data_IF_638993461198
#
_entry.id   IF_638993461198
#
_cell.length_a   1.000
_cell.length_b   1.000
_cell.length_c   1.000
_cell.angle_alpha   90.00
_cell.angle_beta   90.00
_cell.angle_gamma   90.00
#
_symmetry.space_group_name_H-M   'P 1'
#
loop_
_entity.id
_entity.type
_entity.pdbx_description
1 polymer ?
#
# COMPACT_ATOMS: atom_id res chain seq x y z
N UNK A 1 35.21 -59.15 34.41
CA UNK A 1 33.93 -59.04 34.65
C UNK A 1 33.19 -57.30 34.90
N UNK A 2 32.40 -57.38 33.80
CA UNK A 2 31.46 -56.47 33.87
C UNK A 2 31.80 -55.25 32.81
N UNK A 3 31.24 -54.35 31.91
CA UNK A 3 29.83 -54.74 31.22
C UNK A 3 30.09 -53.37 30.03
N UNK A 4 29.88 -54.01 28.85
CA UNK A 4 29.20 -53.21 27.43
C UNK A 4 28.29 -52.30 28.13
N UNK A 5 27.51 -50.72 27.98
CA UNK A 5 26.24 -50.36 27.80
C UNK A 5 26.76 -49.28 26.70
N UNK A 6 26.21 -49.70 25.23
CA UNK A 6 25.98 -48.88 24.46
C UNK A 6 24.23 -48.62 24.68
N UNK A 7 24.05 -47.02 24.68
CA UNK A 7 22.75 -46.95 23.91
C UNK A 7 22.84 -45.04 24.12
N UNK A 8 22.77 -44.75 22.45
CA UNK A 8 21.78 -43.54 22.07
C UNK A 8 21.37 -42.48 23.13
N UNK A 9 22.21 -41.43 22.74
CA UNK A 9 21.77 -39.35 22.89
C UNK A 9 21.21 -38.94 21.61
N UNK A 10 20.18 -38.68 21.15
CA UNK A 10 19.23 -38.32 20.09
C UNK A 10 20.43 -36.74 19.38
N UNK A 11 19.83 -36.80 18.36
CA UNK A 11 20.28 -35.73 17.87
C UNK A 11 19.77 -34.75 18.61
N UNK A 12 20.03 -33.30 18.58
CA UNK A 12 19.45 -31.98 19.15
C UNK A 12 19.52 -31.45 17.53
N UNK A 13 17.83 -31.30 17.42
CA UNK A 13 17.34 -31.17 16.14
C UNK A 13 17.16 -29.31 16.40
N UNK A 14 18.47 -28.36 16.31
CA UNK A 14 18.18 -27.01 16.05
C UNK A 14 17.18 -27.08 14.86
N UNK A 15 16.05 -26.19 15.63
CA UNK A 15 14.73 -25.71 15.11
C UNK A 15 15.32 -24.42 14.70
N UNK A 16 15.98 -24.10 13.25
CA UNK A 16 15.75 -22.73 12.80
C UNK A 16 14.59 -22.07 13.19
N UNK A 17 15.17 -20.70 13.52
CA UNK A 17 13.84 -19.73 14.15
C UNK A 17 13.83 -19.11 12.86
N UNK A 18 13.22 -19.27 11.57
CA UNK A 18 13.09 -18.74 10.71
C UNK A 18 12.69 -17.33 11.14
N UNK A 19 13.30 -15.93 10.26
CA UNK A 19 13.33 -14.90 10.19
C UNK A 19 12.33 -14.41 9.95
N UNK A 20 11.45 -13.85 10.06
CA UNK A 20 10.19 -13.80 9.92
C UNK A 20 10.16 -11.83 9.90
N UNK A 21 11.81 -11.50 9.06
CA UNK A 21 11.50 -9.99 8.32
C UNK A 21 10.66 -9.56 7.29
N UNK A 22 9.46 -10.10 7.51
CA UNK A 22 8.22 -9.45 7.08
C UNK A 22 7.87 -8.73 7.75
N UNK A 23 7.48 -7.62 7.44
CA UNK A 23 6.53 -6.83 8.15
C UNK A 23 5.26 -7.96 8.74
N UNK A 24 5.11 -7.90 10.18
CA UNK A 24 3.73 -8.83 10.35
C UNK A 24 2.80 -7.63 10.02
N UNK A 25 1.99 -8.07 9.75
CA UNK A 25 0.62 -7.46 9.66
C UNK A 25 0.20 -6.60 10.71
N UNK A 26 -0.93 -5.54 10.47
CA UNK A 26 -0.68 -4.78 11.84
C UNK A 26 -1.80 -5.50 12.79
N UNK A 27 -2.66 -6.31 12.05
CA UNK A 27 -3.90 -7.28 12.77
C UNK A 27 -3.09 -8.15 13.26
N UNK A 28 -1.91 -8.81 13.24
CA UNK A 28 -1.09 -9.96 14.00
C UNK A 28 -0.51 -9.62 14.72
N UNK A 29 0.26 -8.08 14.91
CA UNK A 29 1.20 -7.24 15.84
C UNK A 29 -0.56 -7.37 17.22
N UNK A 30 -1.15 -6.72 16.60
CA UNK A 30 -2.71 -6.11 18.07
C UNK A 30 -2.82 -8.05 18.16
N UNK A 31 -2.93 -8.88 17.80
CA UNK A 31 -3.61 -10.06 17.89
C UNK A 31 -2.29 -10.19 19.29
N UNK A 32 -1.45 -10.19 18.49
CA UNK A 32 -0.17 -10.73 19.50
C UNK A 32 -0.26 -10.12 20.83
N UNK A 33 -0.02 -8.77 20.87
CA UNK A 33 -0.20 -7.95 22.33
C UNK A 33 -1.72 -8.31 23.10
N UNK A 34 -2.89 -8.11 22.43
CA UNK A 34 -3.55 -8.86 23.06
C UNK A 34 -3.85 -10.18 23.81
N UNK A 35 -3.29 -11.13 22.66
CA UNK A 35 -2.92 -12.49 23.47
C UNK A 35 -2.22 -12.50 24.83
N UNK A 36 -1.03 -11.25 25.07
CA UNK A 36 -0.05 -11.31 26.03
C UNK A 36 -1.11 -10.75 27.35
N UNK A 37 -1.78 -9.99 26.76
CA UNK A 37 -2.10 -8.90 27.73
C UNK A 37 -3.21 -10.32 28.80
N UNK A 38 -4.00 -10.71 28.00
CA UNK A 38 -5.11 -12.22 28.69
C UNK A 38 -4.10 -13.25 29.38
N UNK A 39 -2.85 -13.45 28.76
CA UNK A 39 -2.07 -14.22 29.72
C UNK A 39 -1.63 -13.68 31.06
N UNK A 40 -1.03 -12.63 31.22
CA UNK A 40 -0.92 -11.35 32.31
C UNK A 40 -1.77 -11.06 33.42
N UNK A 41 -3.16 -11.51 32.64
CA UNK A 41 -4.24 -10.99 33.79
C UNK A 41 -4.70 -12.62 34.38
N UNK A 42 -4.45 -13.44 33.69
CA UNK A 42 -4.32 -14.93 34.67
C UNK A 42 -3.80 -14.78 35.77
N UNK A 43 -2.21 -14.42 35.31
CA UNK A 43 -1.13 -14.95 36.21
C UNK A 43 -1.24 -13.00 37.59
N UNK A 44 -2.33 -12.68 37.66
CA UNK A 44 -2.20 -11.37 38.29
C UNK A 44 -1.51 -10.17 37.97
N UNK A 45 -0.46 -10.17 37.20
CA UNK A 45 0.30 -9.11 36.86
C UNK A 45 0.40 -7.97 36.45
N UNK A 46 -0.08 -7.03 37.00
CA UNK A 46 -1.07 -5.99 36.92
C UNK A 46 -0.30 -5.00 36.05
N UNK A 47 1.32 -4.82 36.66
CA UNK A 47 2.26 -3.84 36.16
C UNK A 47 2.41 -4.70 34.60
N UNK A 48 2.67 -5.65 34.37
CA UNK A 48 3.12 -6.28 33.22
C UNK A 48 1.51 -5.90 31.83
N UNK A 49 0.24 -5.87 32.41
CA UNK A 49 -0.34 -5.55 31.74
C UNK A 49 -0.80 -4.32 31.14
N UNK A 50 -0.48 -3.14 32.29
CA UNK A 50 -0.27 -1.72 32.27
C UNK A 50 0.46 -1.22 30.83
N UNK A 51 1.72 -2.00 30.51
CA UNK A 51 2.29 -2.50 30.05
C UNK A 51 2.20 -2.43 28.49
N UNK A 52 1.72 -3.48 28.35
CA UNK A 52 1.45 -4.26 27.32
C UNK A 52 -0.08 -3.31 26.79
N UNK A 53 -0.74 -2.79 27.40
CA UNK A 53 -1.92 -2.00 27.46
C UNK A 53 -1.13 -0.40 26.37
N UNK A 54 -0.35 0.04 26.77
CA UNK A 54 0.48 1.02 26.48
C UNK A 54 0.73 0.97 25.46
N UNK A 55 1.66 -0.38 25.04
CA UNK A 55 2.13 -0.95 23.78
C UNK A 55 1.34 -1.79 22.81
N UNK A 56 -0.38 -1.81 22.75
CA UNK A 56 -1.09 -1.55 22.34
C UNK A 56 -1.66 -0.68 21.91
N UNK A 57 -2.05 0.65 22.31
CA UNK A 57 -2.26 1.78 21.83
C UNK A 57 -1.58 2.39 21.21
N UNK A 58 0.29 2.28 21.48
CA UNK A 58 1.01 2.79 20.59
C UNK A 58 0.71 1.85 19.01
N UNK A 59 0.99 0.92 18.93
CA UNK A 59 1.08 -0.16 17.92
C UNK A 59 -0.57 -0.24 17.21
N UNK A 60 -1.41 0.37 17.47
CA UNK A 60 -2.69 0.82 17.11
C UNK A 60 -2.59 2.07 16.21
N UNK A 61 -2.52 3.02 16.69
CA UNK A 61 -2.02 4.37 16.31
C UNK A 61 -1.04 4.45 15.44
N UNK A 62 0.33 3.67 15.65
CA UNK A 62 0.97 3.59 14.36
C UNK A 62 0.70 2.91 13.15
N UNK A 63 0.31 1.88 13.53
CA UNK A 63 -0.73 1.27 12.17
C UNK A 63 -1.39 1.60 11.71
N UNK A 64 -2.76 2.44 12.06
CA UNK A 64 -3.24 3.01 11.58
C UNK A 64 -2.96 4.13 10.43
N UNK A 65 -1.71 5.10 10.76
CA UNK A 65 -0.89 6.07 10.43
C UNK A 65 -0.41 5.02 9.54
N UNK A 66 0.41 4.45 9.15
CA UNK A 66 1.35 3.43 8.62
C UNK A 66 0.31 3.09 7.16
N UNK A 67 -1.15 2.61 7.59
CA UNK A 67 -1.63 2.13 7.09
C UNK A 67 -2.25 2.79 6.05
N UNK A 68 -2.58 4.18 6.51
CA UNK A 68 -3.33 5.41 5.97
C UNK A 68 -2.47 5.90 4.75
N UNK A 69 -0.90 6.26 5.38
CA UNK A 69 0.52 6.35 4.49
C UNK A 69 0.39 5.35 3.55
N UNK A 70 0.32 4.13 3.40
CA UNK A 70 0.31 3.21 2.11
C UNK A 70 -0.95 3.15 1.25
N UNK A 71 -2.31 3.54 2.02
CA UNK A 71 -3.07 3.78 1.14
C UNK A 71 -3.30 5.28 0.48
N UNK A 72 -3.04 6.12 0.86
CA UNK A 72 -2.38 7.13 -0.11
C UNK A 72 -0.98 7.49 -1.27
N UNK A 73 -0.10 6.29 -1.10
CA UNK A 73 0.52 6.05 -1.71
C UNK A 73 0.15 5.14 -2.76
N UNK A 74 -0.96 4.23 -3.11
CA UNK A 74 -1.39 2.91 -3.45
C UNK A 74 -2.27 4.47 -4.65
N UNK A 75 -2.78 5.52 -4.14
CA UNK A 75 -4.06 6.42 -4.33
C UNK A 75 -2.99 6.98 -5.29
N UNK A 76 -2.05 7.83 -5.18
CA UNK A 76 -1.07 8.39 -5.70
C UNK A 76 -0.75 7.58 -7.15
N UNK A 77 -0.45 6.67 -6.92
CA UNK A 77 0.39 5.50 -8.44
C UNK A 77 -0.83 5.45 -9.34
N UNK A 78 -2.27 5.38 -8.93
CA UNK A 78 -3.40 4.84 -9.45
C UNK A 78 -3.75 6.42 -10.34
N UNK A 79 -3.60 7.24 -9.45
CA UNK A 79 -3.80 8.14 -10.27
C UNK A 79 -2.69 9.32 -11.39
N UNK A 80 -1.35 8.71 -11.04
CA UNK A 80 -0.39 8.86 -12.13
C UNK A 80 -0.49 8.03 -13.42
N UNK A 81 -1.10 6.34 -13.38
CA UNK A 81 -1.37 5.78 -14.43
C UNK A 81 -2.80 6.44 -15.23
N UNK A 82 -3.75 7.10 -14.36
CA UNK A 82 -4.66 7.30 -15.37
C UNK A 82 -4.52 8.77 -16.00
N UNK A 83 -3.23 9.73 -15.33
CA UNK A 83 -2.86 10.60 -16.25
C UNK A 83 -1.84 10.16 -17.54
N UNK A 84 -1.01 9.01 -17.07
CA UNK A 84 -0.61 8.30 -18.41
C UNK A 84 -1.86 8.28 -19.55
N UNK A 85 -2.37 7.38 -18.93
CA UNK A 85 -3.76 7.05 -19.49
C UNK A 85 -4.30 8.34 -20.54
N UNK A 86 -4.57 9.16 -20.35
CA UNK A 86 -5.08 10.38 -20.62
C UNK A 86 -4.53 11.38 -21.50
N UNK A 87 -3.05 11.22 -21.13
CA UNK A 87 -2.14 11.67 -22.42
C UNK A 87 -1.99 11.11 -23.78
N UNK A 88 -1.86 9.51 -22.88
CA UNK A 88 -2.08 8.43 -24.75
C UNK A 88 -3.53 9.36 -25.26
N UNK A 89 -4.46 8.95 -24.46
CA UNK A 89 -5.96 9.69 -25.27
C UNK A 89 -5.69 11.06 -25.98
N UNK A 90 -4.93 11.74 -25.29
CA UNK A 90 -4.51 13.13 -26.09
C UNK A 90 -3.80 12.60 -27.32
N UNK A 91 -2.89 11.92 -27.47
CA UNK A 91 -2.01 11.94 -28.45
C UNK A 91 -3.03 11.14 -29.69
N UNK A 92 -3.81 9.99 -29.09
CA UNK A 92 -4.29 9.75 -30.26
C UNK A 92 -5.12 10.56 -30.86
N UNK A 93 -6.30 11.39 -30.14
CA UNK A 93 -6.93 12.40 -30.44
C UNK A 93 -6.14 13.46 -31.60
N UNK A 94 -4.82 14.04 -31.32
CA UNK A 94 -4.32 14.78 -32.19
C UNK A 94 -3.50 14.26 -33.51
N UNK A 95 -3.04 12.82 -33.51
CA UNK A 95 -3.49 12.37 -34.74
C UNK A 95 -4.24 11.89 -35.60
N UNK A 96 -5.55 11.84 -34.92
CA UNK A 96 -6.90 11.72 -35.52
C UNK A 96 -7.17 13.00 -36.17
N UNK A 97 -6.86 14.22 -35.46
CA UNK A 97 -7.16 15.04 -36.38
C UNK A 97 -5.76 15.36 -37.53
N UNK A 98 -4.97 15.95 -37.25
CA UNK A 98 -4.12 15.59 -38.42
C UNK A 98 -4.02 14.85 -39.35
N UNK A 99 -4.50 13.40 -39.37
CA UNK A 99 -4.82 12.41 -40.54
C UNK A 99 -6.77 13.57 -41.31
N UNK A 100 -7.85 14.21 -40.04
CA UNK A 100 -8.51 14.87 -40.77
C UNK A 100 -8.16 15.94 -41.53
N UNK A 101 -6.98 16.26 -41.41
CA UNK A 101 -6.61 17.90 -42.25
C UNK A 101 -5.74 17.60 -43.17
N UNK A 102 -5.38 16.54 -43.43
CA UNK A 102 -4.62 16.18 -44.50
C UNK A 102 -5.94 15.63 -46.04
N UNK A 103 -6.72 14.55 -45.37
CA UNK A 103 -7.30 14.71 -46.00
C UNK A 103 -8.33 15.75 -46.66
N UNK A 104 -8.52 16.82 -46.04
CA UNK A 104 -9.28 18.18 -45.87
C UNK A 104 -10.98 17.64 -45.75
N UNK A 105 -11.30 17.13 -44.80
CA UNK A 105 -12.49 16.51 -44.41
C UNK A 105 -13.16 17.73 -43.41
N UNK A 106 -13.80 18.81 -43.88
CA UNK A 106 -14.18 19.51 -42.36
C UNK A 106 -15.00 19.21 -41.79
N UNK A 107 -16.08 18.74 -42.18
CA UNK A 107 -16.84 18.19 -40.99
C UNK A 107 -15.95 17.06 -40.08
N UNK A 108 -14.83 16.29 -40.59
CA UNK A 108 -14.06 15.33 -39.69
C UNK A 108 -13.35 16.01 -38.90
N UNK A 109 -12.87 17.22 -39.42
CA UNK A 109 -11.58 18.20 -38.70
C UNK A 109 -12.08 18.56 -37.32
N UNK A 110 -13.88 19.15 -38.01
CA UNK A 110 -14.48 19.94 -36.81
C UNK A 110 -14.51 18.93 -35.42
N UNK A 111 -15.32 17.72 -35.41
CA UNK A 111 -15.59 16.62 -34.56
C UNK A 111 -14.14 16.48 -34.02
N UNK A 112 -12.75 16.27 -34.85
CA UNK A 112 -11.55 15.80 -34.10
C UNK A 112 -10.72 16.99 -32.90
N UNK A 113 -11.06 17.77 -33.91
CA UNK A 113 -10.98 19.30 -32.49
C UNK A 113 -11.66 19.26 -31.26
N UNK A 114 -12.95 19.32 -31.59
CA UNK A 114 -13.53 18.76 -30.10
C UNK A 114 -13.77 17.94 -29.49
N UNK A 115 -13.56 16.82 -29.86
CA UNK A 115 -12.64 15.43 -29.41
C UNK A 115 -11.70 15.72 -28.50
N UNK A 116 -10.61 16.40 -29.44
CA UNK A 116 -9.07 16.66 -28.56
C UNK A 116 -9.57 17.33 -27.77
N UNK A 117 -10.14 18.64 -27.87
CA UNK A 117 -10.58 19.85 -26.40
C UNK A 117 -10.67 18.74 -25.53
N UNK A 118 -12.29 17.72 -25.50
CA UNK A 118 -12.78 16.95 -24.39
C UNK A 118 -11.54 15.92 -23.57
N UNK A 119 -10.70 15.17 -24.72
CA UNK A 119 -9.35 14.93 -24.43
C UNK A 119 -8.65 15.73 -23.41
N UNK A 120 -8.08 17.01 -23.99
CA UNK A 120 -7.10 17.47 -22.72
C UNK A 120 -7.88 17.92 -21.49
N UNK A 121 -9.40 18.49 -21.76
CA UNK A 121 -9.77 18.54 -20.32
C UNK A 121 -9.98 17.41 -19.33
N UNK A 122 -10.08 16.61 -20.13
CA UNK A 122 -10.19 15.39 -18.90
C UNK A 122 -8.59 14.82 -18.87
N UNK A 123 -7.48 15.66 -18.99
CA UNK A 123 -6.43 15.15 -18.77
C UNK A 123 -6.26 16.43 -17.71
N UNK A 124 -6.40 17.60 -17.88
CA UNK A 124 -6.38 18.37 -16.80
C UNK A 124 -7.05 18.05 -15.30
N UNK A 125 -8.01 17.14 -15.44
CA UNK A 125 -8.71 16.81 -14.38
C UNK A 125 -8.21 15.65 -13.96
N UNK A 126 -7.57 14.53 -14.54
CA UNK A 126 -6.68 13.71 -14.06
C UNK A 126 -5.68 14.38 -13.32
N UNK A 127 -4.22 15.33 -14.04
CA UNK A 127 -3.26 15.99 -13.56
C UNK A 127 -4.30 16.50 -11.54
N UNK A 128 -5.70 17.17 -12.28
CA UNK A 128 -5.49 18.04 -10.45
C UNK A 128 -5.95 16.86 -9.78
N UNK A 129 -6.49 16.06 -9.62
CA UNK A 129 -6.97 14.78 -9.15
C UNK A 129 -5.77 13.86 -8.63
N UNK A 130 -4.58 13.51 -9.45
CA UNK A 130 -3.10 13.51 -8.89
C UNK A 130 -2.39 14.55 -8.16
N UNK A 131 -2.56 16.20 -7.94
CA UNK A 131 -2.07 17.15 -7.12
C UNK A 131 -2.98 16.78 -5.89
N UNK A 132 -4.14 16.56 -6.06
CA UNK A 132 -4.74 16.01 -4.69
C UNK A 132 -4.37 15.47 -3.87
N UNK A 133 -4.13 14.05 -4.54
CA UNK A 133 -3.81 12.80 -3.79
C UNK A 133 -2.17 13.20 -3.09
N UNK A 134 -1.48 13.70 -4.06
CA UNK A 134 0.00 13.66 -3.25
C UNK A 134 0.03 14.83 -1.98
N UNK A 135 -0.57 15.98 -2.31
CA UNK A 135 -0.89 16.71 -1.23
C UNK A 135 -1.69 15.99 0.03
N UNK A 136 -2.65 15.16 -0.27
CA UNK A 136 -3.13 14.17 0.58
C UNK A 136 -2.08 13.33 1.44
N UNK A 137 -0.88 12.62 0.64
CA UNK A 137 0.21 11.75 0.79
C UNK A 137 1.11 12.41 1.56
N UNK A 138 1.25 13.84 1.15
CA UNK A 138 2.13 15.16 2.06
C UNK A 138 1.55 15.28 3.27
N UNK A 139 0.20 15.68 3.63
CA UNK A 139 0.06 15.63 4.92
C UNK A 139 0.11 14.69 5.65
N UNK A 140 0.32 13.62 5.29
CA UNK A 140 0.18 12.30 6.26
C UNK A 140 1.61 11.65 6.41
N UNK A 141 2.90 12.35 5.77
CA UNK A 141 4.07 12.36 5.85
C UNK A 141 4.77 13.75 6.74
N UNK A 142 4.37 14.86 6.88
CA UNK A 142 4.83 15.90 7.67
C UNK A 142 4.16 16.11 9.09
#
# INVERSE_FOLDING_TARGET
MKKIVIASALPFIFISTATFAGSQDCATRINAIQTQIQNAKQWGNVNQVAGLERSLANVQANCRDTDQIERAQRDVQQKQEDVRKAQAEVAEASDKLRDAQSRGDAKKIQSAQEKLADKQDKLREKMDKLRVAQADLGALKG
#
